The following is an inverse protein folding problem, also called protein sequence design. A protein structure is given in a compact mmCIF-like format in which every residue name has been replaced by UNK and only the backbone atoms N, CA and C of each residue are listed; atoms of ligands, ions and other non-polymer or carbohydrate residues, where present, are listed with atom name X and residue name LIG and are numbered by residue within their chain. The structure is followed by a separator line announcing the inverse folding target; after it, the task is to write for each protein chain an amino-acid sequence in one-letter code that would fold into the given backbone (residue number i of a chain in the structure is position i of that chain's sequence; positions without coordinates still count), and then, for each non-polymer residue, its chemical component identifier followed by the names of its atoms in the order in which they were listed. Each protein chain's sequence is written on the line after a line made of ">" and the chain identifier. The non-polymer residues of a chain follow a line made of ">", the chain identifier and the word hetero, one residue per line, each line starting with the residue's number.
data_IF_394900232833
#
_entry.id   IF_394900232833
#
_cell.length_a   1.000
_cell.length_b   1.000
_cell.length_c   1.000
_cell.angle_alpha   90.00
_cell.angle_beta   90.00
_cell.angle_gamma   90.00
#
_symmetry.space_group_name_H-M   'P 1'
#
loop_
_entity.id
_entity.type
_entity.pdbx_description
1 polymer ?
#
# COMPACT_ATOMS: atom_id res chain seq x y z
N UNK A 1 7.28 26.62 12.97
CA UNK A 1 6.04 25.32 14.41
C UNK A 1 6.77 24.18 13.98
N UNK A 2 7.03 23.01 14.78
CA UNK A 2 6.89 21.72 14.24
C UNK A 2 5.90 20.83 14.42
N UNK A 3 5.48 20.20 13.57
CA UNK A 3 3.48 19.72 13.17
C UNK A 3 4.35 18.43 14.09
N UNK A 4 2.90 18.33 14.54
CA UNK A 4 2.28 17.19 15.14
C UNK A 4 1.88 16.01 14.67
N UNK A 5 0.96 15.20 15.26
CA UNK A 5 0.75 14.15 14.42
C UNK A 5 -0.72 14.49 14.59
N UNK A 6 -1.78 15.38 15.38
CA UNK A 6 -2.67 15.74 15.62
C UNK A 6 -2.67 16.83 14.45
N UNK A 7 -1.69 17.78 13.90
CA UNK A 7 -2.51 18.66 13.04
C UNK A 7 -2.67 17.42 11.89
N UNK A 8 -2.58 16.44 11.65
CA UNK A 8 -3.32 15.88 10.49
C UNK A 8 -4.71 15.23 10.61
N UNK A 9 -5.26 15.39 12.13
CA UNK A 9 -6.57 14.81 12.29
C UNK A 9 -7.58 15.11 11.85
N UNK A 10 -8.64 14.82 11.50
CA UNK A 10 -10.04 15.18 10.74
C UNK A 10 -10.76 14.11 11.18
N UNK A 11 -12.04 14.74 11.75
CA UNK A 11 -13.62 13.77 11.81
C UNK A 11 -14.02 13.43 10.63
N UNK A 12 -13.85 11.91 10.29
CA UNK A 12 -14.38 11.08 9.58
C UNK A 12 -15.48 9.74 9.74
N UNK A 13 -16.95 10.31 9.28
CA UNK A 13 -17.43 10.07 9.38
C UNK A 13 -18.08 8.56 9.25
N UNK A 14 -17.98 7.49 10.48
CA UNK A 14 -17.69 5.78 9.74
C UNK A 14 -18.26 5.40 8.48
N UNK A 15 -19.72 5.90 8.32
CA UNK A 15 -20.14 5.60 7.02
C UNK A 15 -20.03 5.68 5.86
N UNK A 16 -18.27 6.80 5.17
CA UNK A 16 -18.14 6.67 4.26
C UNK A 16 -16.41 5.75 4.42
N UNK A 17 -16.63 4.93 4.97
CA UNK A 17 -15.57 4.09 5.17
C UNK A 17 -16.10 3.08 4.07
N UNK A 18 -15.56 3.09 3.35
CA UNK A 18 -15.95 2.05 2.28
C UNK A 18 -15.60 0.45 2.50
N UNK A 19 -16.86 0.00 2.61
CA UNK A 19 -16.27 -1.73 2.97
C UNK A 19 -16.58 -2.40 2.04
N UNK A 20 -16.87 -2.04 1.01
CA UNK A 20 -17.25 -3.16 -0.16
C UNK A 20 -16.27 -1.80 -1.80
N UNK A 21 -15.78 -2.77 -2.82
CA UNK A 21 -15.58 -2.06 -4.22
C UNK A 21 -16.80 -1.88 -4.26
N UNK A 22 -16.54 -1.01 -5.27
CA UNK A 22 -17.79 -0.33 -6.37
C UNK A 22 -18.18 -1.52 -7.93
N UNK A 23 -19.18 -1.37 -8.10
CA UNK A 23 -19.45 -2.85 -9.30
C UNK A 23 -18.72 -3.04 -10.02
N UNK A 24 -17.87 -1.67 -10.57
CA UNK A 24 -16.75 -1.46 -11.53
C UNK A 24 -15.36 -1.11 -11.00
N UNK A 25 -14.12 -1.61 -11.53
CA UNK A 25 -13.27 -1.09 -11.03
C UNK A 25 -13.08 0.50 -10.81
N UNK A 26 -13.54 0.87 -12.35
CA UNK A 26 -13.54 2.55 -12.81
C UNK A 26 -14.81 2.98 -12.11
N UNK A 27 -15.68 2.70 -12.03
CA UNK A 27 -16.75 3.03 -11.07
C UNK A 27 -16.58 4.13 -9.75
N UNK A 28 -15.71 3.88 -9.38
CA UNK A 28 -15.57 5.09 -8.59
C UNK A 28 -15.19 6.45 -8.87
N UNK A 29 -15.70 7.26 -7.69
CA UNK A 29 -15.09 8.65 -7.97
C UNK A 29 -13.78 8.94 -7.89
N UNK A 30 -13.37 10.58 -8.51
CA UNK A 30 -12.15 11.05 -8.60
C UNK A 30 -12.20 12.45 -8.44
N UNK A 31 -11.35 12.94 -7.57
CA UNK A 31 -11.49 14.34 -6.98
C UNK A 31 -10.00 14.78 -7.30
N UNK A 32 -10.50 15.57 -8.61
CA UNK A 32 -8.99 15.97 -8.97
C UNK A 32 -8.29 17.43 -8.40
N UNK A 33 -7.64 17.12 -7.80
CA UNK A 33 -7.14 18.47 -6.47
C UNK A 33 -5.69 19.41 -7.45
N UNK A 34 -5.97 20.46 -7.92
CA UNK A 34 -5.18 21.13 -8.40
C UNK A 34 -4.79 22.72 -7.98
N UNK A 35 -3.51 22.89 -6.74
CA UNK A 35 -3.69 23.85 -6.51
C UNK A 35 -4.97 23.65 -5.28
N UNK A 36 -5.57 25.11 -4.98
CA UNK A 36 -6.98 25.08 -4.66
C UNK A 36 -8.41 25.01 -5.67
N UNK A 37 -7.73 24.69 -6.69
CA UNK A 37 -9.24 23.78 -7.59
C UNK A 37 -9.30 22.45 -7.25
N UNK A 38 -10.45 22.80 -6.79
CA UNK A 38 -10.88 21.19 -6.94
C UNK A 38 -12.35 20.88 -7.61
N UNK A 39 -11.79 19.56 -8.45
CA UNK A 39 -13.10 19.16 -9.65
C UNK A 39 -13.43 17.90 -9.47
N UNK A 40 -14.52 17.42 -8.97
CA UNK A 40 -15.15 16.34 -8.99
C UNK A 40 -16.08 15.71 -10.67
N UNK A 41 -15.17 14.30 -9.92
CA UNK A 41 -14.97 13.55 -11.37
C UNK A 41 -15.36 12.19 -11.57
N UNK A 42 -15.75 11.29 -12.56
CA UNK A 42 -15.67 9.89 -12.34
C UNK A 42 -14.21 9.72 -12.47
N UNK A 43 -13.80 8.22 -12.03
CA UNK A 43 -12.72 7.65 -12.18
C UNK A 43 -12.34 7.33 -13.59
N UNK A 44 -12.86 7.48 -14.48
CA UNK A 44 -13.65 6.50 -15.88
C UNK A 44 -13.40 7.80 -16.67
N UNK A 45 -13.06 9.32 -16.32
CA UNK A 45 -12.33 10.29 -16.76
C UNK A 45 -10.98 10.45 -16.25
N UNK A 46 -10.31 9.67 -16.05
CA UNK A 46 -8.70 9.68 -15.96
C UNK A 46 -7.90 10.06 -16.96
N UNK A 47 -8.98 9.54 -17.88
CA UNK A 47 -7.97 10.17 -19.52
C UNK A 47 -7.63 11.28 -20.11
N UNK A 48 -8.93 11.76 -19.53
CA UNK A 48 -9.08 13.52 -19.89
C UNK A 48 -8.21 14.63 -19.15
N UNK A 49 -8.04 13.66 -18.09
CA UNK A 49 -6.82 14.74 -17.08
C UNK A 49 -5.26 14.38 -17.34
N UNK A 50 -5.05 13.23 -18.64
CA UNK A 50 -3.55 12.74 -18.66
C UNK A 50 -3.09 13.52 -20.16
N UNK A 51 -2.11 13.09 -20.56
CA UNK A 51 -1.57 13.54 -22.02
C UNK A 51 -0.81 12.49 -22.78
N UNK A 52 -0.30 12.85 -24.10
CA UNK A 52 0.11 11.98 -24.35
C UNK A 52 1.50 12.24 -24.02
N UNK A 53 2.34 11.32 -23.84
CA UNK A 53 3.92 11.61 -23.23
C UNK A 53 3.94 11.41 -21.53
N UNK A 54 2.95 11.19 -21.13
CA UNK A 54 3.08 10.81 -19.29
C UNK A 54 3.48 9.12 -19.49
N UNK A 55 3.91 9.49 -17.80
CA UNK A 55 4.23 7.72 -18.02
C UNK A 55 3.23 7.12 -16.55
N UNK A 56 2.40 6.64 -16.59
CA UNK A 56 2.76 5.98 -15.08
C UNK A 56 3.10 4.95 -14.50
N UNK A 57 3.54 5.14 -12.85
CA UNK A 57 4.32 4.16 -12.72
C UNK A 57 3.27 3.41 -11.70
N UNK A 58 3.41 2.00 -11.28
CA UNK A 58 2.46 1.09 -11.00
C UNK A 58 3.38 0.30 -10.23
N UNK A 59 2.38 -0.26 -8.74
CA UNK A 59 3.28 -1.20 -8.22
C UNK A 59 2.69 -2.63 -8.41
N UNK A 60 3.21 -3.78 -8.98
CA UNK A 60 2.98 -4.70 -9.45
C UNK A 60 2.62 -5.78 -8.47
N UNK A 61 2.94 -5.52 -7.25
CA UNK A 61 2.74 -6.61 -5.94
C UNK A 61 1.56 -7.13 -6.01
N UNK A 62 1.40 -8.34 -5.78
CA UNK A 62 0.47 -9.44 -5.61
C UNK A 62 0.17 -9.88 -4.29
N UNK A 63 -1.01 -9.53 -3.76
CA UNK A 63 -0.98 -9.79 -2.13
C UNK A 63 -1.11 -11.24 -2.27
N UNK A 64 -0.68 -11.81 -0.99
CA UNK A 64 -0.63 -13.52 -0.44
C UNK A 64 -2.06 -13.37 0.47
N UNK A 65 -2.38 -14.95 0.91
CA UNK A 65 -3.05 -15.11 1.94
C UNK A 65 -2.06 -15.06 2.63
N UNK A 66 -2.22 -14.41 3.26
CA UNK A 66 -1.38 -14.44 4.43
C UNK A 66 -1.86 -14.02 6.07
N UNK A 67 -3.08 -14.20 6.04
CA UNK A 67 -3.56 -14.07 7.21
C UNK A 67 -4.22 -15.68 7.84
N UNK A 68 -3.87 -16.23 9.09
CA UNK A 68 -4.48 -17.65 9.69
C UNK A 68 -5.03 -17.23 11.31
N UNK A 69 -5.40 -18.01 11.60
CA UNK A 69 -6.15 -18.55 12.51
C UNK A 69 -5.89 -19.93 12.92
N UNK A 70 -5.92 -19.95 14.04
CA UNK A 70 -5.44 -21.17 15.22
C UNK A 70 -4.93 -20.93 16.67
N UNK A 71 -4.42 -21.79 17.09
CA UNK A 71 -4.42 -21.87 18.99
C UNK A 71 -3.11 -22.56 18.76
N UNK A 72 -2.67 -21.82 20.11
CA UNK A 72 -1.10 -22.78 21.15
C UNK A 72 -1.32 -23.87 21.32
N UNK A 73 -0.33 -24.92 22.12
CA UNK A 73 -0.46 -26.01 22.35
C UNK A 73 -1.48 -26.28 23.80
N UNK A 74 -1.35 -24.99 23.96
CA UNK A 74 -2.28 -24.69 25.58
C UNK A 74 -3.73 -24.39 25.43
N UNK A 75 -4.11 -24.03 24.24
CA UNK A 75 -5.27 -23.74 23.46
C UNK A 75 -6.10 -22.50 23.37
N UNK A 76 -4.72 -21.71 24.11
CA UNK A 76 -4.86 -20.12 23.52
C UNK A 76 -5.16 -20.19 22.06
N UNK A 77 -6.39 -19.38 21.60
CA UNK A 77 -6.50 -18.92 20.48
C UNK A 77 -5.39 -17.63 19.53
N UNK A 78 -5.20 -17.72 18.74
CA UNK A 78 -4.33 -16.93 18.17
C UNK A 78 -4.68 -16.68 16.36
N UNK A 79 -4.36 -15.32 16.32
CA UNK A 79 -4.21 -15.07 14.51
C UNK A 79 -3.31 -14.37 14.02
N UNK A 80 -1.93 -14.81 13.54
CA UNK A 80 -0.97 -14.84 12.87
C UNK A 80 -1.06 -14.18 11.27
N UNK A 81 -0.66 -12.66 11.37
CA UNK A 81 -1.02 -12.24 10.05
C UNK A 81 1.32 -12.64 9.60
N UNK A 82 1.16 -12.76 8.26
CA UNK A 82 2.96 -12.69 7.94
C UNK A 82 2.65 -11.16 7.55
N UNK A 83 4.23 -10.79 7.61
CA UNK A 83 4.81 -9.61 7.34
C UNK A 83 5.34 -9.59 6.01
N UNK A 84 6.18 -10.82 6.07
CA UNK A 84 6.99 -11.26 5.07
C UNK A 84 7.03 -13.00 5.12
N UNK A 85 6.93 -13.76 3.94
CA UNK A 85 7.59 -14.86 3.70
C UNK A 85 9.41 -14.77 3.51
N UNK A 86 10.55 -14.87 4.23
CA UNK A 86 11.82 -14.97 3.99
C UNK A 86 12.44 -16.03 3.22
N UNK A 87 12.05 -17.07 3.29
CA UNK A 87 12.79 -18.19 2.32
C UNK A 87 11.37 -18.69 2.29
N UNK A 88 11.76 -20.29 2.15
CA UNK A 88 10.69 -21.78 1.67
C UNK A 88 10.45 -21.97 3.32
N UNK A 89 11.25 -21.93 4.51
CA UNK A 89 10.89 -22.41 5.78
C UNK A 89 10.89 -21.26 6.77
N UNK A 90 11.16 -20.15 6.42
CA UNK A 90 10.93 -18.76 7.37
C UNK A 90 10.13 -18.17 6.76
N UNK A 91 8.89 -17.52 8.16
CA UNK A 91 8.51 -16.12 8.04
C UNK A 91 8.38 -15.36 8.99
N UNK A 92 8.48 -13.92 8.59
CA UNK A 92 8.04 -13.04 10.23
C UNK A 92 6.60 -12.69 10.08
N UNK A 93 6.19 -12.59 11.10
CA UNK A 93 4.74 -12.35 11.24
C UNK A 93 4.36 -11.49 12.69
N UNK A 94 3.06 -10.34 12.63
CA UNK A 94 2.47 -10.51 13.53
C UNK A 94 1.83 -11.94 14.22
N UNK A 95 1.51 -11.69 15.79
CA UNK A 95 0.37 -12.35 16.41
C UNK A 95 -0.03 -11.95 17.16
N UNK A 96 -1.64 -11.89 17.42
CA UNK A 96 -2.25 -11.51 18.20
C UNK A 96 -2.42 -12.92 19.03
N UNK A 97 -2.44 -12.65 20.32
CA UNK A 97 -3.29 -13.67 21.13
C UNK A 97 -3.31 -13.08 22.69
N UNK A 98 -4.07 -13.50 23.35
CA UNK A 98 -3.99 -13.47 24.87
C UNK A 98 -3.05 -12.69 26.15
N UNK A 99 -2.25 -13.58 25.48
CA UNK A 99 -0.42 -13.42 25.95
C UNK A 99 0.10 -14.19 25.21
N UNK A 100 1.57 -12.92 24.47
CA UNK A 100 2.32 -13.03 24.03
C UNK A 100 2.96 -14.21 23.37
N UNK A 101 3.25 -14.97 22.70
CA UNK A 101 3.53 -16.56 22.15
C UNK A 101 5.36 -16.11 23.08
N UNK A 102 6.13 -16.84 23.34
CA UNK A 102 7.23 -16.99 23.53
C UNK A 102 8.15 -18.22 22.72
N UNK A 103 9.50 -17.49 22.20
CA UNK A 103 10.31 -18.31 21.75
C UNK A 103 10.13 -20.20 22.33
N UNK A 104 9.80 -21.01 21.44
CA UNK A 104 9.51 -22.61 21.69
C UNK A 104 8.19 -22.76 21.78
N UNK A 105 7.24 -21.69 21.44
CA UNK A 105 5.73 -21.98 21.43
C UNK A 105 5.39 -22.55 20.34
N UNK A 106 4.50 -23.69 19.76
CA UNK A 106 4.51 -24.32 18.76
C UNK A 106 2.45 -23.56 18.42
N UNK A 107 2.54 -22.94 17.21
CA UNK A 107 1.35 -22.47 17.06
C UNK A 107 0.50 -23.85 15.83
N UNK A 108 -0.48 -24.13 16.09
CA UNK A 108 -1.51 -24.58 15.49
C UNK A 108 -2.72 -23.87 14.49
N UNK A 109 -1.97 -24.09 13.20
CA UNK A 109 -2.64 -23.08 11.79
C UNK A 109 -3.35 -23.51 11.43
N UNK A 110 -4.74 -22.76 10.84
CA UNK A 110 -5.93 -23.41 9.88
C UNK A 110 -6.49 -24.68 10.35
N UNK A 111 -6.41 -25.50 11.28
CA UNK A 111 -6.19 -26.91 11.70
C UNK A 111 -5.52 -27.98 10.56
N UNK A 112 -4.73 -27.01 10.19
CA UNK A 112 -3.81 -28.13 8.64
C UNK A 112 -1.99 -28.49 9.12
N UNK A 113 -1.21 -27.27 9.72
CA UNK A 113 -0.20 -27.63 10.11
C UNK A 113 0.33 -26.71 11.13
N UNK A 114 1.62 -27.06 11.89
CA UNK A 114 1.93 -26.61 12.87
C UNK A 114 3.45 -25.41 12.70
N UNK A 115 3.29 -23.96 13.76
CA UNK A 115 4.52 -23.43 13.31
C UNK A 115 5.26 -23.46 14.61
N UNK A 116 6.39 -23.36 14.78
CA UNK A 116 7.06 -22.76 15.90
C UNK A 116 7.66 -21.57 16.09
N UNK A 117 7.49 -20.37 16.82
CA UNK A 117 7.95 -19.45 17.23
C UNK A 117 9.79 -19.12 17.50
N UNK A 118 10.09 -19.25 16.35
CA UNK A 118 11.89 -19.21 17.12
C UNK A 118 12.70 -18.20 17.55
N UNK A 119 11.78 -16.89 17.64
CA UNK A 119 12.43 -15.50 17.93
C UNK A 119 11.69 -14.45 18.01
N UNK A 120 11.94 -12.94 18.39
CA UNK A 120 11.76 -12.11 17.78
C UNK A 120 12.21 -11.71 16.18
N UNK A 121 11.47 -10.85 15.39
CA UNK A 121 11.99 -10.08 14.27
C UNK A 121 11.72 -8.36 14.30
N UNK A 122 12.29 -7.79 13.43
CA UNK A 122 12.19 -6.35 13.28
C UNK A 122 13.07 -5.55 13.91
N UNK A 123 13.09 -4.51 13.64
CA UNK A 123 14.21 -3.51 14.55
C UNK A 123 14.41 -3.30 15.88
N UNK A 124 12.67 -3.16 16.02
CA UNK A 124 12.64 -3.49 17.64
C UNK A 124 12.02 -4.49 18.35
N UNK A 125 12.13 -5.54 17.63
CA UNK A 125 11.49 -7.15 17.70
C UNK A 125 9.72 -6.85 17.78
N UNK A 126 9.22 -6.15 17.24
CA UNK A 126 7.95 -6.08 17.63
C UNK A 126 7.23 -7.11 16.54
N UNK A 127 7.94 -8.08 15.61
CA UNK A 127 7.44 -9.17 14.67
C UNK A 127 7.97 -10.71 15.40
N UNK A 128 7.53 -11.83 15.36
CA UNK A 128 7.74 -12.89 15.33
C UNK A 128 8.31 -13.40 14.21
N UNK A 129 9.80 -14.21 14.71
CA UNK A 129 10.29 -15.49 13.48
C UNK A 129 9.63 -16.84 13.63
N UNK A 130 9.00 -17.36 12.58
CA UNK A 130 8.79 -18.34 12.36
C UNK A 130 8.99 -19.89 11.66
N UNK A 131 8.72 -20.69 11.90
CA UNK A 131 9.62 -22.04 11.01
C UNK A 131 8.62 -23.20 11.38
N UNK A 132 8.14 -23.44 9.95
CA UNK A 132 6.87 -24.83 9.95
C UNK A 132 7.61 -25.56 10.82
N UNK A 133 6.91 -26.70 11.50
CA UNK A 133 7.16 -27.34 12.25
C UNK A 133 6.72 -28.62 11.90
N UNK A 134 5.44 -28.63 12.04
CA UNK A 134 4.54 -29.83 10.99
C UNK A 134 3.77 -29.56 10.16
N UNK A 135 4.02 -30.06 8.96
CA UNK A 135 2.93 -30.22 7.56
C UNK A 135 2.43 -31.62 7.14
N UNK A 136 1.39 -31.22 6.63
CA UNK A 136 0.56 -32.44 5.58
C UNK A 136 1.60 -33.07 4.84
N UNK A 137 2.09 -32.66 4.26
CA UNK A 137 3.67 -32.56 3.15
C UNK A 137 4.73 -31.89 3.87
N UNK A 138 5.34 -32.78 4.00
CA UNK A 138 6.84 -32.29 4.59
C UNK A 138 7.73 -31.05 3.77
N UNK A 139 7.69 -31.42 2.26
CA UNK A 139 8.47 -30.32 1.60
C UNK A 139 7.28 -29.26 1.42
N UNK A 140 6.28 -28.70 1.85
CA UNK A 140 5.43 -27.77 1.39
C UNK A 140 6.34 -26.39 2.06
N UNK A 141 6.47 -25.29 1.17
CA UNK A 141 7.05 -24.39 1.78
C UNK A 141 5.95 -23.49 2.15
N UNK A 142 6.65 -21.59 3.21
CA UNK A 142 5.47 -20.99 3.60
C UNK A 142 4.94 -20.62 2.13
N UNK A 143 4.81 -20.41 1.38
CA UNK A 143 4.22 -19.98 -0.06
C UNK A 143 3.21 -20.56 -0.09
N UNK A 144 3.27 -22.46 -0.16
CA UNK A 144 2.36 -23.47 -0.23
C UNK A 144 1.27 -23.26 0.66
N UNK A 145 1.78 -23.51 1.93
CA UNK A 145 1.08 -23.03 3.10
C UNK A 145 0.43 -21.91 3.38
N UNK A 146 0.43 -20.71 3.07
CA UNK A 146 -0.11 -19.71 2.56
C UNK A 146 -1.08 -19.74 1.50
N UNK A 147 -0.80 -19.99 0.03
CA UNK A 147 -1.85 -20.41 -0.98
C UNK A 147 -3.01 -21.25 -0.49
N UNK A 148 -2.50 -22.48 0.53
CA UNK A 148 -3.85 -23.46 0.62
C UNK A 148 -4.67 -22.77 1.96
N UNK A 149 -3.59 -22.79 2.91
CA UNK A 149 -4.97 -22.41 4.32
C UNK A 149 -4.70 -21.10 4.48
N UNK A 150 -3.75 -19.64 4.15
CA UNK A 150 -4.35 -18.77 4.19
C UNK A 150 -5.32 -17.90 3.63
N UNK A 151 -5.95 -17.31 4.62
CA UNK A 151 -6.82 -15.94 4.36
C UNK A 151 -6.16 -15.01 3.78
N UNK A 152 -7.23 -14.15 2.92
CA UNK A 152 -6.74 -12.81 2.22
C UNK A 152 -7.13 -11.74 3.40
N UNK A 153 -5.55 -10.86 3.86
CA UNK A 153 -5.41 -10.26 4.85
C UNK A 153 -5.97 -8.83 4.47
N UNK A 154 -7.70 -8.81 4.27
CA UNK A 154 -8.24 -7.09 4.22
C UNK A 154 -7.69 -6.27 5.82
N UNK A 155 -7.44 -5.26 5.16
CA UNK A 155 -7.44 -4.27 6.05
C UNK A 155 -8.42 -4.26 7.37
N UNK A 156 -8.05 -3.89 8.83
CA UNK A 156 -9.15 -3.88 9.90
C UNK A 156 -10.07 -3.03 9.85
N UNK A 157 -10.31 -2.03 9.29
CA UNK A 157 -11.66 -1.17 8.72
C UNK A 157 -12.12 -1.62 8.05
N UNK A 158 -12.38 -2.63 6.99
CA UNK A 158 -13.31 -3.68 6.71
C UNK A 158 -13.25 -4.52 7.48
N UNK A 159 -14.55 -4.57 7.81
CA UNK A 159 -15.29 -5.08 9.05
C UNK A 159 -16.00 -6.73 8.58
N UNK A 160 -15.86 -6.86 7.58
CA UNK A 160 -16.35 -8.19 7.09
C UNK A 160 -15.13 -9.31 6.75
N UNK A 161 -15.37 -10.74 6.78
CA UNK A 161 -14.49 -11.79 6.81
C UNK A 161 -14.26 -11.41 5.07
N UNK A 162 -13.17 -11.98 4.71
CA UNK A 162 -12.26 -11.75 3.17
C UNK A 162 -13.50 -12.85 2.56
N UNK A 163 -13.89 -12.21 1.80
CA UNK A 163 -15.21 -13.25 0.96
C UNK A 163 -14.61 -13.49 -0.63
N UNK A 164 -15.18 -14.22 -1.49
CA UNK A 164 -14.87 -14.82 -2.72
C UNK A 164 -14.96 -13.86 -3.52
N UNK A 165 -15.60 -12.84 -3.73
CA UNK A 165 -15.48 -11.43 -4.42
C UNK A 165 -13.84 -10.47 -4.36
N UNK A 166 -13.26 -10.38 -2.66
CA UNK A 166 -12.25 -10.04 -2.67
C UNK A 166 -10.95 -11.05 -2.97
N UNK A 167 -11.25 -11.50 -2.72
CA UNK A 167 -9.85 -12.60 -3.64
C UNK A 167 -9.93 -11.69 -5.07
N UNK A 168 -10.66 -11.53 -6.18
CA UNK A 168 -10.49 -11.00 -7.35
C UNK A 168 -10.07 -9.53 -7.12
N UNK A 169 -11.05 -8.54 -6.30
CA UNK A 169 -11.18 -7.45 -6.18
C UNK A 169 -10.44 -6.57 -5.00
N UNK A 170 -9.87 -6.85 -4.17
CA UNK A 170 -8.37 -6.86 -3.05
C UNK A 170 -6.99 -7.27 -4.04
N UNK A 171 -7.09 -7.49 -5.62
CA UNK A 171 -5.66 -7.42 -6.62
C UNK A 171 -6.00 -6.88 -7.51
N UNK A 172 -4.99 -5.76 -7.98
CA UNK A 172 -4.80 -5.35 -9.26
C UNK A 172 -4.68 -6.39 -10.16
N UNK A 173 -5.40 -5.86 -11.70
CA UNK A 173 -5.44 -6.29 -12.72
C UNK A 173 -3.75 -6.95 -13.32
N UNK A 174 -3.16 -6.16 -13.40
CA UNK A 174 -1.41 -5.92 -13.48
C UNK A 174 -1.14 -6.66 -12.22
N UNK A 175 -1.56 -7.50 -10.82
CA UNK A 175 -0.60 -8.21 -10.25
C UNK A 175 0.44 -9.49 -10.36
N UNK A 176 1.34 -9.30 -10.23
CA UNK A 176 2.59 -10.48 -10.50
C UNK A 176 3.42 -11.23 -9.67
N UNK A 177 4.01 -10.23 -8.82
CA UNK A 177 4.57 -10.50 -7.92
C UNK A 177 4.15 -10.81 -6.87
N UNK A 178 3.81 -12.07 -6.08
CA UNK A 178 3.78 -12.07 -4.96
C UNK A 178 4.67 -11.74 -3.59
N UNK A 179 3.69 -11.21 -2.46
CA UNK A 179 4.69 -11.41 -1.46
C UNK A 179 4.17 -10.13 -0.57
N UNK A 180 2.85 -8.97 -1.05
CA UNK A 180 2.05 -8.01 -0.24
C UNK A 180 1.08 -8.87 0.85
N UNK A 181 1.26 -8.11 1.86
CA UNK A 181 0.12 -8.57 2.82
C UNK A 181 -1.38 -7.27 2.90
N UNK A 182 -0.58 -5.91 1.60
CA UNK A 182 -1.82 -5.22 1.60
C UNK A 182 -1.88 -4.42 -0.05
N UNK A 183 -2.97 -4.88 -0.56
CA UNK A 183 -2.61 -4.30 -2.16
C UNK A 183 -2.42 -2.86 -1.84
N UNK A 184 -2.13 -2.52 -3.16
CA UNK A 184 -1.57 -1.30 -4.02
C UNK A 184 -2.79 -0.23 -4.10
N UNK A 185 -3.50 0.31 -3.25
CA UNK A 185 -5.13 0.29 -3.55
C UNK A 185 -5.83 1.26 -4.56
N UNK A 186 -4.48 2.34 -4.91
CA UNK A 186 -4.84 3.35 -6.05
C UNK A 186 -5.39 2.46 -7.16
N UNK A 187 -4.04 1.40 -7.76
CA UNK A 187 -4.14 0.53 -8.97
C UNK A 187 -5.71 -0.22 -8.95
N UNK A 188 -6.20 -0.53 -7.90
CA UNK A 188 -7.47 -1.17 -8.04
C UNK A 188 -8.48 -0.47 -8.56
N UNK A 189 -8.93 0.59 -9.01
CA UNK A 189 -9.41 1.37 -9.80
C UNK A 189 -9.62 1.07 -11.37
N UNK A 190 -8.23 0.70 -11.71
CA UNK A 190 -7.28 0.29 -13.27
C UNK A 190 -8.50 -0.93 -13.23
N UNK A 191 -8.84 -0.83 -15.07
CA UNK A 191 -9.44 -2.17 -15.01
C UNK A 191 -8.32 -2.44 -17.07
N UNK A 192 -8.45 -3.50 -17.36
CA UNK A 192 -7.38 -3.95 -18.44
C UNK A 192 -8.41 -2.89 -19.54
N UNK A 193 -9.32 -2.35 -20.03
CA UNK A 193 -10.14 -1.73 -20.64
C UNK A 193 -9.11 -0.38 -20.92
N UNK A 194 -9.13 0.26 -19.24
CA UNK A 194 -8.46 1.39 -19.21
C UNK A 194 -7.17 1.74 -19.72
N UNK A 195 -6.33 0.49 -19.61
CA UNK A 195 -4.74 0.35 -19.57
C UNK A 195 -4.77 0.38 -20.97
N UNK A 196 -5.76 -0.53 -21.74
CA UNK A 196 -5.69 -0.54 -23.45
C UNK A 196 -5.39 0.96 -23.78
N UNK A 197 -6.68 2.01 -23.35
CA UNK A 197 -7.18 2.87 -23.82
C UNK A 197 -6.08 3.88 -23.41
N UNK A 198 -5.03 3.96 -22.30
CA UNK A 198 -4.71 4.91 -22.12
C UNK A 198 -2.95 4.57 -23.32
N UNK A 199 -2.92 3.27 -23.19
CA UNK A 199 -2.19 3.22 -24.50
C UNK A 199 -2.35 3.61 -25.59
N UNK A 200 -3.67 3.66 -26.33
CA UNK A 200 -4.43 4.04 -27.46
C UNK A 200 -3.68 5.58 -27.79
N UNK A 201 -3.72 6.46 -26.63
CA UNK A 201 -3.54 7.90 -26.66
C UNK A 201 -2.32 8.28 -25.74
N UNK A 202 -1.25 7.63 -26.37
CA UNK A 202 0.16 7.50 -25.99
C UNK A 202 0.63 8.26 -24.48
N UNK A 203 -0.32 7.65 -23.59
CA UNK A 203 0.19 7.58 -22.19
C UNK A 203 1.05 6.39 -22.26
N UNK A 204 2.24 6.19 -21.35
CA UNK A 204 3.01 5.23 -21.48
C UNK A 204 2.85 4.44 -19.56
N UNK A 205 3.15 3.28 -19.19
CA UNK A 205 2.57 2.20 -18.37
C UNK A 205 4.08 1.65 -17.62
N UNK A 206 4.98 2.06 -17.10
CA UNK A 206 5.57 0.92 -15.99
C UNK A 206 5.32 0.71 -14.70
N UNK A 207 6.38 -0.82 -14.38
CA UNK A 207 6.35 -1.22 -13.17
C UNK A 207 7.17 -1.32 -12.43
N UNK A 208 6.94 -1.28 -11.13
CA UNK A 208 7.76 -1.26 -9.78
C UNK A 208 6.99 -2.34 -8.98
N UNK A 209 7.98 -3.43 -8.08
CA UNK A 209 7.59 -3.85 -7.16
C UNK A 209 7.62 -3.58 -5.84
N UNK A 210 7.40 -2.85 -4.78
CA UNK A 210 6.75 -2.66 -3.53
C UNK A 210 6.19 -3.71 -2.82
N UNK A 211 6.41 -4.47 -1.62
CA UNK A 211 5.99 -5.45 -0.91
C UNK A 211 5.34 -4.66 0.26
N UNK A 212 4.47 -4.23 0.45
CA UNK A 212 3.05 -3.71 1.69
C UNK A 212 3.50 -4.84 2.71
N UNK A 213 3.93 -4.62 3.77
CA UNK A 213 4.26 -5.30 5.27
C UNK A 213 2.79 -4.72 5.72
N UNK A 214 2.64 -5.90 7.18
CA UNK A 214 1.52 -5.47 7.63
C UNK A 214 1.49 -4.40 9.09
N UNK A 215 2.68 -3.78 8.37
CA UNK A 215 3.31 -2.63 9.61
C UNK A 215 2.49 -1.04 9.21
N UNK A 216 2.23 -1.31 7.64
CA UNK A 216 1.61 -0.14 7.42
C UNK A 216 -0.16 0.03 8.16
N UNK A 217 -0.68 -1.39 9.15
CA UNK A 217 -1.81 -1.05 9.36
C UNK A 217 -1.36 -0.15 10.72
N UNK A 218 -0.59 -0.18 11.14
CA UNK A 218 -0.15 0.21 12.76
C UNK A 218 -0.30 1.87 12.49
N UNK A 219 -1.31 2.16 13.30
CA UNK A 219 -1.44 3.98 13.77
C UNK A 219 0.29 3.90 14.46
N UNK A 220 0.12 5.57 13.97
CA UNK A 220 1.18 6.41 14.57
C UNK A 220 1.29 6.47 15.96
N UNK A 221 2.57 5.99 17.20
CA UNK A 221 2.42 6.31 18.48
C UNK A 221 2.87 7.14 19.06
N UNK A 222 3.17 8.33 18.35
CA UNK A 222 4.07 9.10 18.91
C UNK A 222 3.42 10.72 18.51
N UNK A 223 3.66 11.44 19.49
CA UNK A 223 3.23 12.99 19.63
C UNK A 223 4.04 13.71 18.21
N UNK A 224 4.97 13.60 18.22
CA UNK A 224 5.94 14.08 17.21
C UNK A 224 5.58 13.57 15.89
N UNK A 225 5.59 14.08 14.83
CA UNK A 225 6.07 13.48 13.43
C UNK A 225 7.71 12.79 13.26
N UNK A 226 8.39 13.80 14.07
CA UNK A 226 10.09 13.98 13.89
C UNK A 226 10.27 12.42 14.76
N UNK A 227 9.65 12.09 15.65
CA UNK A 227 10.08 10.68 16.35
C UNK A 227 9.26 9.61 15.67
N UNK A 228 8.56 9.74 14.83
CA UNK A 228 8.39 8.33 13.92
C UNK A 228 9.50 7.88 13.44
N UNK A 229 9.34 6.35 13.36
CA UNK A 229 10.40 5.20 12.64
C UNK A 229 9.38 4.54 11.68
N UNK A 230 9.67 4.63 10.38
CA UNK A 230 9.05 4.19 9.18
C UNK A 230 9.50 2.31 9.31
N UNK A 231 9.06 1.52 9.26
CA UNK A 231 9.05 0.37 8.94
C UNK A 231 10.07 0.37 7.71
N UNK A 232 10.59 -0.61 7.57
CA UNK A 232 11.34 -0.91 5.89
C UNK A 232 10.38 -1.55 5.33
N UNK A 233 10.48 -1.52 4.02
CA UNK A 233 9.68 -1.75 2.87
C UNK A 233 10.40 -2.64 1.79
N UNK A 234 10.88 -3.52 1.57
CA UNK A 234 11.48 -3.78 0.05
C UNK A 234 10.91 -3.72 -0.80
N UNK A 235 11.96 -3.16 -2.06
CA UNK A 235 11.20 -2.84 -3.56
C UNK A 235 12.27 -3.02 -4.44
N UNK A 236 11.74 -3.37 -5.76
CA UNK A 236 12.76 -2.90 -6.62
C UNK A 236 11.96 -2.81 -7.89
N UNK A 237 12.94 -1.43 -8.57
CA UNK A 237 12.78 -0.72 -9.94
C UNK A 237 13.17 -1.72 -10.90
N UNK A 238 12.72 -2.42 -12.12
CA UNK A 238 13.24 -2.53 -13.27
C UNK A 238 14.07 -1.93 -13.92
N UNK A 239 15.38 -2.37 -14.73
CA UNK A 239 16.19 -1.57 -15.46
C UNK A 239 15.04 -0.71 -16.65
N UNK A 240 14.10 -1.79 -17.28
CA UNK A 240 12.83 -0.90 -18.13
C UNK A 240 12.29 0.13 -17.28
N UNK A 241 11.79 0.16 -16.02
CA UNK A 241 11.36 0.88 -15.81
C UNK A 241 11.59 2.60 -15.32
N UNK A 242 12.91 2.22 -14.67
CA UNK A 242 14.49 3.44 -14.72
C UNK A 242 14.73 4.07 -16.10
N UNK A 243 15.01 3.53 -17.07
CA UNK A 243 14.63 4.04 -18.58
C UNK A 243 13.57 4.65 -18.97
N UNK A 244 12.39 4.68 -19.00
CA UNK A 244 11.27 4.69 -19.48
C UNK A 244 10.86 6.34 -18.84
N UNK A 245 11.30 5.89 -17.16
CA UNK A 245 11.29 7.82 -16.67
C UNK A 245 12.06 8.43 -17.19
N UNK A 246 13.24 7.99 -17.52
CA UNK A 246 14.90 8.95 -17.50
C UNK A 246 13.82 9.40 -19.45
N UNK A 247 13.56 8.45 -20.19
CA UNK A 247 12.97 8.83 -21.51
C UNK A 247 11.82 9.70 -21.10
N UNK A 248 11.14 9.21 -20.49
CA UNK A 248 9.34 10.77 -20.07
C UNK A 248 9.95 12.21 -19.67
N UNK A 249 11.09 12.21 -18.62
CA UNK A 249 11.81 13.46 -18.70
C UNK A 249 12.59 14.16 -19.72
N UNK A 250 13.61 13.52 -20.00
CA UNK A 250 14.15 13.52 -21.20
C UNK A 250 13.04 14.64 -21.98
N UNK A 251 12.03 13.85 -22.03
CA UNK A 251 10.77 14.19 -23.59
C UNK A 251 9.52 15.37 -23.03
N UNK A 252 10.18 15.77 -22.05
CA UNK A 252 9.03 17.09 -21.24
C UNK A 252 7.66 16.19 -20.51
N UNK A 253 7.92 14.65 -20.66
CA UNK A 253 6.72 13.99 -20.11
C UNK A 253 6.53 14.12 -18.83
N UNK A 254 5.45 13.94 -17.84
CA UNK A 254 5.06 13.59 -16.78
C UNK A 254 5.37 12.53 -16.20
N UNK A 255 6.06 12.10 -14.94
CA UNK A 255 5.94 10.95 -13.92
C UNK A 255 4.74 10.88 -13.24
N UNK A 256 3.98 9.90 -13.23
CA UNK A 256 2.75 9.95 -12.97
C UNK A 256 2.91 8.40 -11.74
N UNK A 257 2.50 8.73 -10.43
CA UNK A 257 2.70 7.63 -9.44
C UNK A 257 1.14 6.72 -8.85
N UNK A 258 1.01 5.91 -9.84
CA UNK A 258 -0.06 5.14 -8.55
C UNK A 258 -0.19 4.62 -7.56
N UNK A 259 -0.22 5.31 -6.67
CA UNK A 259 -0.49 5.04 -5.23
C UNK A 259 1.15 5.23 -4.40
N UNK A 260 0.60 5.57 -2.72
CA UNK A 260 1.44 6.37 -2.06
C UNK A 260 2.82 5.32 -2.61
N UNK A 261 2.71 4.05 -2.59
CA UNK A 261 3.57 3.09 -2.23
C UNK A 261 4.68 2.87 -3.76
N UNK A 262 4.21 3.56 -5.22
CA UNK A 262 4.84 3.66 -6.36
C UNK A 262 5.86 4.85 -5.86
N UNK A 263 5.26 6.01 -5.43
CA UNK A 263 6.02 7.25 -5.04
C UNK A 263 6.97 6.99 -3.98
N UNK A 264 6.41 6.37 -2.96
CA UNK A 264 7.94 6.06 -2.07
C UNK A 264 8.90 5.32 -2.23
N UNK A 265 8.90 4.08 -3.49
CA UNK A 265 9.66 3.73 -4.23
C UNK A 265 10.41 4.56 -4.85
N UNK A 266 9.81 5.40 -5.77
CA UNK A 266 10.50 5.67 -7.02
C UNK A 266 11.46 7.22 -6.23
N UNK A 267 10.91 7.88 -5.16
CA UNK A 267 11.51 9.04 -4.46
C UNK A 267 12.71 8.35 -3.39
N UNK A 268 12.91 6.71 -3.07
CA UNK A 268 13.38 6.35 -2.29
C UNK A 268 14.88 5.88 -3.24
N UNK A 269 14.63 5.59 -4.60
CA UNK A 269 15.38 5.43 -5.43
C UNK A 269 15.99 5.93 -6.05
N UNK A 270 15.99 7.35 -6.04
CA UNK A 270 15.90 8.57 -7.06
C UNK A 270 17.39 9.20 -6.17
N UNK A 271 18.35 9.68 -7.02
CA UNK A 271 20.19 10.57 -6.50
C UNK A 271 19.53 11.73 -6.56
N UNK A 272 20.17 12.45 -5.80
CA UNK A 272 19.84 13.86 -5.74
C UNK A 272 19.51 14.72 -7.08
N UNK A 273 19.89 14.30 -8.20
CA UNK A 273 19.61 14.85 -9.34
C UNK A 273 18.44 14.55 -10.09
N UNK A 274 17.67 13.65 -9.17
CA UNK A 274 15.96 12.80 -9.68
C UNK A 274 16.47 11.51 -10.67
N UNK A 275 17.78 10.87 -11.07
CA UNK A 275 17.59 10.00 -11.32
C UNK A 275 17.47 8.89 -10.71
N UNK A 276 16.33 8.44 -11.03
CA UNK A 276 15.90 6.74 -10.63
C UNK A 276 17.04 5.79 -11.12
N UNK A 277 17.25 5.05 -9.92
CA UNK A 277 18.37 3.81 -9.98
C UNK A 277 17.18 2.41 -10.20
N UNK A 278 17.72 1.45 -10.91
CA UNK A 278 16.99 -0.13 -11.26
C UNK A 278 17.50 -0.87 -10.14
N UNK A 279 17.54 -1.69 -9.48
CA UNK A 279 17.49 -2.99 -9.21
C UNK A 279 16.81 -2.90 -7.35
N UNK A 280 16.98 -4.06 -6.72
CA UNK A 280 16.70 -3.84 -5.34
C UNK A 280 16.72 -3.30 -4.76
N UNK A 281 16.21 -3.00 -3.30
CA UNK A 281 16.35 -1.66 -2.73
C UNK A 281 15.64 -1.99 -1.15
N UNK A 282 15.39 -1.07 -0.41
CA UNK A 282 14.90 -1.46 0.90
C UNK A 282 14.09 0.56 0.77
N UNK A 283 13.36 0.69 1.69
CA UNK A 283 12.83 1.58 2.31
C UNK A 283 12.02 1.92 3.56
N UNK A 284 12.63 3.07 4.15
CA UNK A 284 11.72 3.24 5.22
C UNK A 284 11.51 4.96 5.29
N UNK A 285 11.20 5.11 4.23
CA UNK A 285 11.23 7.01 3.34
C UNK A 285 9.91 7.21 4.48
N UNK A 286 10.30 8.32 5.45
CA UNK A 286 9.24 9.20 6.05
C UNK A 286 8.67 10.27 5.49
N UNK A 287 7.89 10.58 4.36
CA UNK A 287 7.11 12.02 3.92
C UNK A 287 6.68 12.86 4.04
N UNK A 288 7.04 13.97 4.76
CA UNK A 288 6.04 15.07 5.57
C UNK A 288 6.18 15.80 5.05
N UNK A 289 5.35 17.32 5.07
CA UNK A 289 5.42 18.57 4.40
C UNK A 289 7.00 19.27 4.67
N UNK A 290 7.07 19.72 3.53
CA UNK A 290 9.15 20.23 3.50
C UNK A 290 10.00 19.13 2.75
N UNK A 291 9.21 18.16 2.06
CA UNK A 291 10.00 17.12 1.27
C UNK A 291 10.01 17.65 -0.01
N UNK A 292 11.34 17.72 -0.74
CA UNK A 292 11.32 17.68 -2.00
C UNK A 292 11.60 16.87 -3.04
N UNK A 293 10.07 16.49 -3.72
CA UNK A 293 9.74 15.33 -4.94
C UNK A 293 11.00 15.39 -5.79
N UNK A 294 11.34 14.71 -6.32
CA UNK A 294 12.48 14.50 -7.32
C UNK A 294 12.25 14.09 -8.55
N UNK A 295 10.99 13.15 -8.52
CA UNK A 295 10.32 12.12 -9.79
C UNK A 295 9.59 12.58 -9.69
N UNK A 296 8.53 12.04 -9.38
CA UNK A 296 7.16 12.18 -8.95
C UNK A 296 6.48 13.82 -9.32
N UNK A 297 5.88 13.70 -10.21
CA UNK A 297 5.19 14.93 -10.92
C UNK A 297 3.56 15.06 -10.69
N UNK A 298 2.84 13.92 -10.48
CA UNK A 298 1.70 13.78 -10.37
C UNK A 298 1.27 12.76 -9.83
N UNK A 299 0.49 12.36 -8.66
CA UNK A 299 -0.06 11.19 -7.77
C UNK A 299 -1.38 10.76 -8.21
N UNK A 300 -2.17 9.55 -8.00
CA UNK A 300 -2.59 9.31 -7.93
C UNK A 300 -3.07 8.45 -6.93
N UNK A 301 -4.39 8.69 -5.78
CA UNK A 301 -4.00 7.67 -4.57
C UNK A 301 -5.41 7.74 -4.04
N UNK A 302 -5.93 6.91 -3.08
CA UNK A 302 -7.18 6.87 -2.21
C UNK A 302 -7.23 7.92 -1.01
N UNK A 303 -8.50 8.26 -1.00
CA UNK A 303 -8.41 8.77 0.25
C UNK A 303 -7.34 7.83 2.24
N UNK A 304 -6.91 8.83 2.74
CA UNK A 304 -6.31 8.29 3.46
C UNK A 304 -6.92 8.55 5.29
N UNK A 305 -6.38 7.48 6.37
CA UNK A 305 -6.86 7.56 7.61
C UNK A 305 -6.78 8.94 8.17
N UNK A 306 -7.21 9.45 9.48
CA UNK A 306 -6.91 10.68 9.72
C UNK A 306 -5.55 10.34 10.62
N UNK A 307 -4.63 11.10 10.98
CA UNK A 307 -3.01 10.86 11.49
C UNK A 307 -2.22 9.89 11.52
N UNK A 308 -2.66 9.33 9.76
CA UNK A 308 -1.54 8.40 8.91
C UNK A 308 -0.67 9.19 8.94
N UNK A 309 0.74 7.98 8.35
CA UNK A 309 2.03 8.80 7.53
C UNK A 309 1.74 8.96 5.92
N UNK A 310 0.91 8.48 5.46
CA UNK A 310 -0.13 8.69 4.18
C UNK A 310 -1.00 10.01 4.11
N UNK A 311 -1.63 10.32 5.10
CA UNK A 311 -2.19 11.99 5.44
C UNK A 311 -1.05 12.77 4.96
N UNK A 312 0.25 12.72 6.29
CA UNK A 312 1.48 13.61 5.79
C UNK A 312 1.36 13.39 4.57
N UNK A 313 1.98 12.64 3.62
CA UNK A 313 3.07 12.37 2.51
C UNK A 313 1.78 13.01 1.74
N UNK A 314 0.27 12.78 1.38
CA UNK A 314 -0.15 13.77 0.28
C UNK A 314 -0.51 15.21 0.60
N UNK A 315 -0.21 15.11 2.11
CA UNK A 315 -0.56 16.81 2.63
C UNK A 315 1.03 17.25 2.03
N UNK A 316 2.09 16.27 1.80
CA UNK A 316 3.19 16.97 1.23
C UNK A 316 3.55 17.34 0.04
N UNK A 317 2.79 16.55 -0.55
CA UNK A 317 2.73 16.54 -2.30
C UNK A 317 1.89 17.62 -2.60
N UNK A 318 0.62 18.06 -2.57
CA UNK A 318 -0.25 18.71 -2.94
C UNK A 318 -0.29 20.07 -2.10
N UNK A 319 0.37 19.96 -1.05
CA UNK A 319 0.26 20.88 -0.08
C UNK A 319 -0.71 20.92 1.26
N UNK A 320 -0.51 21.30 2.44
CA UNK A 320 -1.14 20.78 3.92
C UNK A 320 -2.35 21.63 3.43
N UNK A 321 -2.63 22.91 3.40
CA UNK A 321 -4.00 23.42 3.34
C UNK A 321 -5.00 23.12 2.30
N UNK A 322 -4.26 22.98 1.47
CA UNK A 322 -4.74 21.88 -0.40
C UNK A 322 -5.56 20.73 -0.03
N UNK A 323 -4.97 20.01 0.54
CA UNK A 323 -5.08 18.93 1.77
C UNK A 323 -6.60 18.82 2.20
N UNK A 324 -6.43 19.54 3.05
CA UNK A 324 -7.18 20.01 4.27
C UNK A 324 -8.53 19.98 3.62
N UNK A 325 -8.46 21.31 2.69
CA UNK A 325 -9.53 21.62 1.68
C UNK A 325 -10.32 20.36 0.97
N UNK A 326 -9.02 19.67 0.87
CA UNK A 326 -10.00 18.66 -0.40
C UNK A 326 -10.55 17.50 0.05
N UNK A 327 -10.41 17.33 1.71
CA UNK A 327 -10.75 15.81 2.79
C UNK A 327 -12.14 16.84 3.41
N UNK A 328 -12.12 18.13 3.83
CA UNK A 328 -13.30 18.69 4.10
C UNK A 328 -14.55 18.37 2.50
N UNK A 329 -13.87 18.64 1.28
CA UNK A 329 -15.18 18.83 0.23
C UNK A 329 -15.12 17.60 0.23
N UNK A 330 -14.17 16.38 0.03
CA UNK A 330 -15.05 14.88 -0.04
C UNK A 330 -15.59 14.37 0.82
N UNK A 331 -16.04 14.66 2.29
CA UNK A 331 -16.63 14.81 3.41
C UNK A 331 -18.37 14.87 2.87
N UNK A 332 -17.86 16.13 2.53
CA UNK A 332 -18.87 17.54 2.87
C UNK A 332 -20.25 16.45 1.27
N UNK A 333 -19.19 16.33 0.32
CA UNK A 333 -19.19 15.59 -0.82
C UNK A 333 -20.19 14.00 -0.83
N UNK A 334 -19.65 13.22 0.49
CA UNK A 334 -19.91 11.94 0.53
C UNK A 334 -18.39 11.22 0.15
N UNK A 335 -17.59 11.17 -0.58
CA UNK A 335 -16.99 10.17 -1.07
C UNK A 335 -16.81 9.31 0.05
N UNK A 336 -16.23 8.01 -0.93
CA UNK A 336 -16.18 7.06 0.07
C UNK A 336 -14.06 7.36 0.00
N UNK A 337 -14.18 6.33 1.48
CA UNK A 337 -13.02 6.37 1.88
C UNK A 337 -12.19 4.97 1.81
N UNK A 338 -10.43 5.13 2.21
CA UNK A 338 -10.08 3.89 2.07
C UNK A 338 -9.63 3.30 0.95
N UNK A 339 -9.05 2.04 1.39
CA UNK A 339 -8.48 0.86 0.17
C UNK A 339 -9.73 0.42 -1.18
N UNK A 340 -11.16 0.66 -0.53
CA UNK A 340 -12.56 0.38 -1.19
C UNK A 340 -13.18 1.90 -2.07
N UNK A 341 -12.44 2.63 -1.35
CA UNK A 341 -13.04 3.88 -1.65
C UNK A 341 -13.13 4.61 -3.01
N UNK A 342 -13.25 5.54 -2.75
CA UNK A 342 -12.61 6.76 -4.17
C UNK A 342 -11.08 7.40 -3.93
N UNK A 343 -11.02 7.65 -5.10
CA UNK A 343 -9.47 8.17 -5.67
C UNK A 343 -9.26 9.65 -5.38
N UNK A 344 -8.08 9.94 -5.49
CA UNK A 344 -7.84 11.56 -5.85
C UNK A 344 -6.85 11.96 -7.38
N UNK A 345 -6.60 12.65 -7.95
CA UNK A 345 -5.61 13.04 -8.57
C UNK A 345 -4.82 14.11 -8.21
N UNK A 346 -3.60 14.07 -7.60
CA UNK A 346 -2.94 15.57 -6.92
C UNK A 346 -1.94 15.89 -7.75
N UNK A 347 -1.97 17.25 -8.02
CA UNK A 347 -0.63 18.34 -8.48
C UNK A 347 0.05 18.39 -7.71
N UNK A 348 1.10 18.14 -7.78
CA UNK A 348 2.73 18.27 -6.92
C UNK A 348 2.24 20.08 -6.73
N UNK A 349 2.39 20.66 -5.68
CA UNK A 349 2.49 22.12 -5.17
C UNK A 349 4.17 22.74 -5.74
N UNK A 350 3.64 23.79 -6.23
CA UNK A 350 4.62 23.99 -6.72
C UNK A 350 5.62 25.04 -5.61
N UNK A 351 6.81 24.79 -5.98
CA UNK A 351 6.98 25.35 -4.57
C UNK A 351 7.90 26.78 -4.61
#
# INVERSE_FOLDING_TARGET
>A
MSLTVDDFDFDLPPELIAQHPASERRGSRLLHVHGQQLTDRQFADLPACLRAGDLLVFNDTKVIKARFFGQKESGGQVEVMLERIADDTHAVAQIRASKSPKPGTRLHLANAFSVCVTGRAGASGEFFALEPVDREHPDDSFWELAERHGKLPLPPYIEHPAEGADETRYQTVYARNPGAVAAPTAGLHFDEAMLAHLHEQGIGTAFLTLHVGAGTYQPVRVDKITEHKMHSERFEIPAATAEAIAATRADGGRVIAVGTTSLRALESAAAGNGQVHAGPAETDIFITPGYRFQVVDRMITNFHLPKSTLMMLVSAFAGYDTIRAAYAHAIAARYRFFSYGDAMLLEKTQD
#
